data_IF_486551750248
#
_entry.id   IF_486551750248
#
_cell.length_a   1.000
_cell.length_b   1.000
_cell.length_c   1.000
_cell.angle_alpha   90.00
_cell.angle_beta   90.00
_cell.angle_gamma   90.00
#
_symmetry.space_group_name_H-M   'P 1'
#
loop_
_entity.id
_entity.type
_entity.pdbx_description
1 polymer ?
#
# COMPACT_ATOMS: atom_id res chain seq x y z
N UNK A 1 -8.59 -11.54 54.49
CA UNK A 1 -8.36 -10.81 53.75
C UNK A 1 -9.28 -9.42 53.90
N UNK A 2 -8.12 -8.28 54.48
CA UNK A 2 -8.65 -7.29 54.91
C UNK A 2 -9.32 -6.32 54.18
N UNK A 3 -10.02 -5.11 54.47
CA UNK A 3 -10.64 -4.30 53.76
C UNK A 3 -9.24 -3.53 53.02
N UNK A 4 -8.31 -2.88 53.75
CA UNK A 4 -6.62 -2.45 52.96
C UNK A 4 -6.36 -3.04 51.87
N UNK A 5 -6.57 -4.49 51.74
CA UNK A 5 -5.61 -5.21 51.00
C UNK A 5 -6.71 -5.44 49.47
N UNK A 6 -7.70 -5.74 49.56
CA UNK A 6 -8.79 -5.01 48.65
C UNK A 6 -8.66 -3.91 48.06
N UNK A 7 -8.52 -2.78 48.43
CA UNK A 7 -8.60 -1.41 48.38
C UNK A 7 -7.05 -1.57 47.26
N UNK A 8 -6.10 -2.15 47.93
CA UNK A 8 -5.21 -1.77 47.23
C UNK A 8 -5.03 -2.83 45.84
N UNK A 9 -5.62 -4.19 45.57
CA UNK A 9 -6.06 -4.86 44.71
C UNK A 9 -6.94 -4.11 43.53
N UNK A 10 -7.94 -3.30 43.89
CA UNK A 10 -8.63 -2.38 43.50
C UNK A 10 -8.14 -1.61 42.66
N UNK A 11 -7.29 -0.75 42.91
CA UNK A 11 -6.44 0.12 42.64
C UNK A 11 -5.66 -0.33 41.37
N UNK A 12 -4.60 -1.42 42.11
CA UNK A 12 -3.73 -1.92 40.93
C UNK A 12 -4.28 -2.43 39.71
N UNK A 13 -5.65 -3.14 40.36
CA UNK A 13 -6.26 -3.30 38.80
C UNK A 13 -6.44 -2.47 37.87
N UNK A 14 -6.82 -1.54 38.34
CA UNK A 14 -7.32 0.06 37.39
C UNK A 14 -6.08 0.59 36.93
N UNK A 15 -5.16 0.67 37.62
CA UNK A 15 -3.81 1.30 37.02
C UNK A 15 -3.22 0.15 36.08
N UNK A 16 -3.26 -1.08 36.14
CA UNK A 16 -2.97 -1.98 34.86
C UNK A 16 -4.00 -1.77 33.92
N UNK A 17 -5.01 -1.84 34.01
CA UNK A 17 -6.12 -1.87 32.98
C UNK A 17 -5.98 -0.37 32.36
N UNK A 18 -5.52 0.72 33.01
CA UNK A 18 -5.66 2.04 32.28
C UNK A 18 -4.34 1.84 31.40
N UNK A 19 -2.76 1.10 31.88
CA UNK A 19 -1.63 1.32 31.34
C UNK A 19 -2.13 0.12 29.86
N UNK A 20 -2.74 -0.77 30.08
CA UNK A 20 -2.97 -1.99 29.28
C UNK A 20 -3.88 -0.62 27.86
N UNK A 21 -4.76 -0.08 28.25
CA UNK A 21 -6.21 -0.28 27.11
C UNK A 21 -5.21 1.68 26.38
N UNK A 22 -4.31 2.44 27.44
CA UNK A 22 -3.99 3.83 26.69
C UNK A 22 -2.60 3.49 26.35
N UNK A 23 -1.67 2.39 26.56
CA UNK A 23 -0.20 2.38 26.23
C UNK A 23 0.23 0.76 25.61
N UNK A 24 0.01 0.17 26.18
CA UNK A 24 0.47 -1.15 25.74
C UNK A 24 -0.37 -2.02 24.47
N UNK A 25 -1.96 -2.21 25.00
CA UNK A 25 -2.53 -2.90 23.36
C UNK A 25 -2.66 -1.89 22.41
N UNK A 26 -2.47 -0.33 22.53
CA UNK A 26 -2.51 0.39 20.84
C UNK A 26 -1.53 0.20 20.19
N UNK A 27 -0.16 0.16 21.16
CA UNK A 27 1.18 -0.31 20.57
C UNK A 27 1.47 -1.42 19.81
N UNK A 28 1.10 -2.49 20.28
CA UNK A 28 1.01 -3.95 19.84
C UNK A 28 -0.08 -4.09 18.87
N UNK A 29 -1.36 -3.42 18.48
CA UNK A 29 -2.08 -3.43 17.67
C UNK A 29 -2.10 -2.91 16.68
N UNK A 30 -1.07 -1.40 16.66
CA UNK A 30 -0.56 -0.61 15.57
C UNK A 30 0.26 -1.40 14.70
N UNK A 31 1.66 -1.96 15.37
CA UNK A 31 2.50 -2.82 14.90
C UNK A 31 2.12 -4.60 13.77
N UNK A 32 0.92 -4.86 14.51
CA UNK A 32 0.47 -6.02 14.16
C UNK A 32 -0.42 -5.79 12.88
N UNK A 33 -0.95 -4.34 12.99
CA UNK A 33 -1.68 -4.20 11.38
C UNK A 33 -0.92 -3.23 10.47
N UNK A 34 0.19 -2.78 10.69
CA UNK A 34 1.36 -2.57 9.62
C UNK A 34 1.28 -3.41 9.15
N UNK A 35 1.99 -4.65 10.37
CA UNK A 35 2.58 -5.61 9.63
C UNK A 35 1.61 -6.34 8.49
N UNK A 36 0.46 -6.69 8.76
CA UNK A 36 -0.32 -7.27 8.23
C UNK A 36 -1.02 -6.45 6.81
N UNK A 37 -0.83 -5.28 6.66
CA UNK A 37 -0.83 -4.33 5.37
C UNK A 37 0.50 -5.35 4.69
N UNK A 38 1.71 -4.49 5.46
CA UNK A 38 2.91 -4.78 4.82
C UNK A 38 2.64 -6.48 4.21
N UNK A 39 2.35 -7.34 4.69
CA UNK A 39 1.98 -8.80 4.79
C UNK A 39 1.48 -9.03 3.21
N UNK A 40 0.36 -8.17 2.91
CA UNK A 40 -0.50 -8.07 2.03
C UNK A 40 0.31 -7.48 0.30
N UNK A 41 1.50 -6.75 0.55
CA UNK A 41 2.35 -6.79 -0.48
C UNK A 41 2.91 -7.38 -0.75
N UNK A 42 3.79 -8.18 -0.17
CA UNK A 42 4.51 -9.78 -0.34
C UNK A 42 3.84 -10.57 -0.75
N UNK A 43 2.68 -10.99 -0.59
CA UNK A 43 1.76 -12.26 -1.00
C UNK A 43 1.31 -11.68 -2.12
N UNK A 44 0.90 -10.16 -2.43
CA UNK A 44 1.00 -9.96 -4.10
C UNK A 44 -0.73 -9.71 -3.51
N UNK A 45 -1.44 -9.60 -2.94
CA UNK A 45 -3.03 -9.72 -2.59
C UNK A 45 -3.20 -9.34 -1.55
N UNK A 46 -4.81 -8.81 -1.41
CA UNK A 46 -5.41 -8.61 -0.41
C UNK A 46 -6.42 -9.71 0.74
N UNK A 47 -5.78 -9.95 1.77
CA UNK A 47 -6.49 -10.74 2.84
C UNK A 47 -7.44 -10.86 3.15
N UNK A 48 -8.29 -11.22 2.82
CA UNK A 48 -9.70 -11.24 3.37
C UNK A 48 -10.50 -12.63 3.14
N UNK A 49 -10.63 -13.36 4.41
CA UNK A 49 -11.15 -14.32 4.29
C UNK A 49 -10.90 -15.31 3.03
N UNK A 50 -9.35 -15.29 3.10
CA UNK A 50 -8.48 -15.52 1.84
C UNK A 50 -7.39 -14.59 1.15
N UNK A 51 -6.77 -15.13 0.36
CA UNK A 51 -5.85 -14.46 -0.98
C UNK A 51 -6.78 -13.99 -1.69
N UNK A 52 -6.95 -12.72 -2.29
CA UNK A 52 -7.90 -12.49 -2.97
C UNK A 52 -6.46 -11.53 -4.10
N UNK A 53 -5.62 -11.70 -5.21
CA UNK A 53 -4.50 -11.33 -6.01
C UNK A 53 -4.94 -10.34 -6.48
N UNK A 54 -3.89 -9.33 -6.71
CA UNK A 54 -4.13 -8.18 -7.34
C UNK A 54 -3.77 -8.14 -9.09
N UNK A 55 -4.55 -7.54 -9.55
CA UNK A 55 -4.84 -7.72 -11.16
C UNK A 55 -2.88 -7.69 -11.61
N UNK A 56 -2.38 -8.83 -12.74
CA UNK A 56 -1.44 -8.06 -13.18
C UNK A 56 -1.44 -7.08 -13.72
N UNK A 57 0.10 -6.20 -13.52
CA UNK A 57 0.40 -5.08 -14.57
C UNK A 57 0.59 -5.12 -15.59
N UNK A 58 0.82 -4.52 -16.98
CA UNK A 58 1.78 -4.52 -18.43
C UNK A 58 2.96 -4.39 -18.05
N UNK A 59 3.77 -4.04 -17.05
CA UNK A 59 5.21 -4.23 -16.58
C UNK A 59 4.99 -5.28 -16.41
N UNK A 60 4.84 -6.70 -16.04
CA UNK A 60 5.09 -8.07 -15.84
C UNK A 60 4.70 -9.12 -17.09
N UNK A 61 4.73 -8.26 -18.24
CA UNK A 61 4.19 -8.60 -19.29
C UNK A 61 5.66 -8.50 -20.15
N UNK A 62 6.96 -7.93 -19.83
CA UNK A 62 7.93 -7.14 -20.42
C UNK A 62 8.75 -8.48 -19.77
N UNK A 63 10.04 -8.17 -20.66
CA UNK A 63 11.27 -8.69 -20.51
C UNK A 63 12.41 -7.71 -19.57
N UNK A 64 11.95 -6.74 -19.26
CA UNK A 64 12.79 -5.75 -18.23
C UNK A 64 13.15 -6.84 -16.58
N UNK A 65 14.09 -6.07 -16.19
CA UNK A 65 14.37 -7.04 -14.82
C UNK A 65 13.22 -6.65 -13.77
N UNK A 66 12.35 -5.43 -13.92
CA UNK A 66 11.64 -5.08 -13.53
C UNK A 66 10.30 -5.61 -13.57
N UNK A 67 10.19 -6.65 -14.44
CA UNK A 67 8.84 -7.06 -14.86
C UNK A 67 8.39 -8.69 -13.70
N UNK A 68 9.54 -8.82 -12.71
CA UNK A 68 9.37 -10.06 -11.70
C UNK A 68 8.99 -9.13 -10.68
N UNK A 69 8.83 -8.08 -10.52
CA UNK A 69 8.14 -7.53 -9.53
C UNK A 69 6.46 -7.36 -9.38
N UNK A 70 5.55 -7.97 -8.55
CA UNK A 70 4.30 -7.91 -8.35
C UNK A 70 3.59 -6.55 -8.58
N UNK A 71 2.80 -6.34 -8.20
CA UNK A 71 1.60 -5.42 -8.18
C UNK A 71 2.08 -4.52 -7.27
N UNK A 72 1.97 -2.83 -7.56
CA UNK A 72 2.23 -2.36 -6.04
C UNK A 72 3.95 -2.35 -5.65
N UNK A 73 4.56 -3.81 -5.99
CA UNK A 73 6.32 -3.68 -5.60
C UNK A 73 7.02 -3.07 -6.50
N UNK A 74 8.13 -2.85 -6.19
CA UNK A 74 9.27 -2.56 -7.08
C UNK A 74 10.48 -2.54 -6.61
N UNK A 75 11.37 -2.15 -7.03
CA UNK A 75 12.89 -1.97 -6.14
C UNK A 75 13.22 -1.20 -4.64
N UNK A 76 11.94 -0.12 -4.53
CA UNK A 76 12.37 0.54 -3.48
C UNK A 76 10.94 0.58 -2.57
N UNK A 77 9.81 -0.34 -3.30
CA UNK A 77 9.02 -0.21 -2.40
C UNK A 77 7.61 0.63 -1.72
N UNK A 78 8.15 1.89 -1.85
CA UNK A 78 7.69 2.84 -0.93
C UNK A 78 6.06 3.04 -0.66
N UNK A 79 5.05 3.03 -1.53
CA UNK A 79 3.80 2.85 -0.83
C UNK A 79 3.57 1.50 0.44
N UNK A 80 4.66 0.43 0.07
CA UNK A 80 4.39 -0.49 1.25
C UNK A 80 5.09 0.36 2.34
N UNK A 81 6.01 0.98 2.89
CA UNK A 81 7.47 1.22 3.66
C UNK A 81 6.65 2.42 4.13
N UNK A 82 5.61 3.05 3.58
CA UNK A 82 5.18 4.67 4.10
C UNK A 82 3.96 4.28 4.86
N UNK A 83 3.46 2.88 5.17
CA UNK A 83 2.63 2.54 5.96
C UNK A 83 3.16 2.91 7.45
N UNK A 84 2.05 4.03 8.09
CA UNK A 84 2.67 4.24 9.26
C UNK A 84 1.30 3.97 10.42
N UNK A 85 1.30 4.13 11.63
CA UNK A 85 0.25 4.05 12.54
C UNK A 85 0.61 5.03 14.10
N UNK A 86 -0.35 5.15 14.35
CA UNK A 86 -0.62 6.50 15.52
C UNK A 86 -0.91 6.23 16.24
N UNK A 87 -0.69 5.57 17.94
CA UNK A 87 -1.35 5.87 18.61
C UNK A 87 -1.74 6.61 19.43
N UNK A 88 -2.99 6.12 19.63
CA UNK A 88 -4.02 6.99 20.95
C UNK A 88 -4.49 6.32 22.01
N UNK A 89 -5.17 7.20 23.07
CA UNK A 89 -5.82 6.12 24.06
C UNK A 89 -6.60 5.44 23.81
N UNK A 90 -6.61 4.10 23.72
CA UNK A 90 -7.88 2.83 23.15
C UNK A 90 -7.56 3.05 22.01
N UNK A 91 -7.25 3.78 21.00
CA UNK A 91 -7.29 3.84 19.72
C UNK A 91 -5.79 3.35 18.72
N UNK A 92 -6.00 3.55 18.00
CA UNK A 92 -5.10 2.92 16.69
C UNK A 92 -5.40 3.66 15.23
N UNK A 93 -4.96 4.59 14.71
CA UNK A 93 -5.00 5.26 13.76
C UNK A 93 -3.46 4.27 12.41
N UNK A 94 -4.02 3.83 11.80
CA UNK A 94 -3.12 3.46 10.35
C UNK A 94 -3.18 3.76 9.20
N UNK A 95 -2.19 4.72 8.90
CA UNK A 95 -2.69 5.43 7.60
C UNK A 95 -1.37 5.29 6.33
N UNK A 96 -1.46 5.56 5.10
CA UNK A 96 -0.47 5.48 4.22
C UNK A 96 -0.54 7.26 3.49
N UNK A 97 0.45 7.97 4.02
CA UNK A 97 0.49 9.54 3.65
C UNK A 97 0.77 9.92 1.95
N UNK A 98 1.21 8.83 1.33
CA UNK A 98 1.25 9.16 -0.09
C UNK A 98 0.51 9.02 -0.63
N UNK A 99 0.26 10.60 -2.11
CA UNK A 99 -0.90 10.93 -2.83
C UNK A 99 -1.80 10.27 -3.40
N UNK A 100 -0.87 9.06 -3.76
CA UNK A 100 -1.40 7.87 -4.86
C UNK A 100 -2.21 6.44 -4.19
N UNK A 101 -1.98 6.70 -3.01
CA UNK A 101 -2.30 5.60 -2.02
C UNK A 101 -3.90 5.48 -2.15
N UNK A 102 -4.51 6.18 -2.44
CA UNK A 102 -6.10 6.19 -2.22
C UNK A 102 -6.78 5.84 -3.60
N UNK A 103 -5.98 6.29 -4.62
CA UNK A 103 -6.83 5.55 -5.91
C UNK A 103 -6.25 3.92 -6.09
N UNK A 104 -4.86 3.56 -5.92
CA UNK A 104 -4.58 2.58 -5.67
C UNK A 104 -5.33 1.20 -4.78
N UNK A 105 -5.92 1.88 -3.66
CA UNK A 105 -6.46 1.30 -2.68
C UNK A 105 -8.14 0.95 -3.15
N UNK A 106 -8.57 1.85 -3.53
CA UNK A 106 -9.69 1.75 -3.64
C UNK A 106 -10.14 1.83 -5.28
N UNK A 107 -9.25 1.93 -6.06
CA UNK A 107 -9.48 2.05 -7.98
C UNK A 107 -10.13 3.35 -8.12
N UNK A 108 -10.01 3.46 -9.46
CA UNK A 108 -10.68 4.13 -9.95
C UNK A 108 -10.62 4.91 -11.20
N UNK A 109 -11.09 6.34 -12.15
CA UNK A 109 -11.26 6.71 -13.06
C UNK A 109 -9.96 7.81 -13.26
N UNK A 110 -9.07 7.86 -13.55
CA UNK A 110 -8.20 9.07 -14.09
C UNK A 110 -8.03 9.62 -15.07
N UNK A 111 -8.50 11.22 -15.46
CA UNK A 111 -7.84 12.08 -16.75
C UNK A 111 -7.14 12.76 -16.15
N UNK A 112 -6.11 13.19 -17.00
CA UNK A 112 -4.75 13.69 -17.11
C UNK A 112 -4.88 14.59 -17.72
N UNK A 113 -4.31 15.61 -18.08
CA UNK A 113 -3.56 16.95 -19.15
C UNK A 113 -2.39 17.41 -18.99
N UNK A 114 -1.39 16.29 -19.36
CA UNK A 114 0.20 16.46 -19.50
C UNK A 114 0.07 17.66 -20.29
N UNK A 115 1.15 18.54 -19.87
CA UNK A 115 2.07 19.27 -21.47
C UNK A 115 2.93 18.33 -22.20
N UNK A 116 2.72 18.63 -23.35
CA UNK A 116 3.61 18.25 -24.39
C UNK A 116 4.50 19.07 -24.14
N UNK A 117 6.32 18.40 -23.51
CA UNK A 117 7.28 19.37 -23.72
C UNK A 117 8.41 19.19 -25.38
N UNK A 118 8.86 20.17 -25.37
CA UNK A 118 9.98 19.89 -26.70
C UNK A 118 10.70 18.45 -26.64
N UNK A 119 11.45 18.33 -25.22
CA UNK A 119 11.84 16.93 -24.63
C UNK A 119 11.39 15.73 -25.08
N UNK A 120 9.85 15.60 -24.89
CA UNK A 120 9.02 14.46 -25.04
C UNK A 120 9.11 14.45 -26.61
N UNK A 121 8.77 15.62 -27.42
CA UNK A 121 8.89 15.46 -29.00
C UNK A 121 10.04 14.75 -29.63
N UNK A 122 11.33 14.76 -28.69
CA UNK A 122 12.05 14.81 -29.53
C UNK A 122 13.16 12.81 -29.24
N UNK A 123 12.25 12.63 -27.78
CA UNK A 123 11.71 11.70 -27.61
C UNK A 123 10.69 10.18 -28.67
N UNK A 124 9.69 11.19 -28.78
CA UNK A 124 8.74 10.59 -29.76
C UNK A 124 9.41 10.13 -31.12
N UNK A 125 10.63 11.04 -31.80
CA UNK A 125 10.92 11.12 -32.81
C UNK A 125 12.39 9.89 -32.83
N UNK A 126 13.16 9.48 -31.22
CA UNK A 126 13.93 8.90 -31.11
C UNK A 126 13.27 7.54 -31.23
N UNK A 127 12.27 7.13 -30.61
CA UNK A 127 11.17 6.31 -30.74
C UNK A 127 10.77 6.01 -32.49
N UNK A 128 10.31 6.66 -33.31
CA UNK A 128 10.01 6.39 -34.77
C UNK A 128 11.49 5.55 -35.37
N UNK A 129 12.70 6.60 -34.96
CA UNK A 129 13.88 6.09 -36.01
C UNK A 129 14.31 4.70 -34.97
N UNK A 130 14.10 4.06 -34.18
CA UNK A 130 14.50 2.73 -33.31
C UNK A 130 13.42 1.83 -33.50
N UNK A 131 12.30 2.03 -34.06
CA UNK A 131 11.22 1.20 -34.70
C UNK A 131 11.02 0.98 -35.98
N UNK A 132 11.98 1.87 -36.51
CA UNK A 132 12.00 1.77 -37.70
C UNK A 132 12.81 0.97 -38.42
N UNK A 133 14.17 1.06 -37.59
CA UNK A 133 15.45 0.02 -37.79
C UNK A 133 16.62 1.08 -38.58
N UNK A 134 16.09 2.24 -37.93
CA UNK A 134 17.10 2.84 -38.82
C UNK A 134 18.18 3.49 -37.96
N UNK A 135 19.40 3.00 -38.07
CA UNK A 135 21.06 3.15 -37.15
C UNK A 135 21.31 4.96 -37.85
N UNK A 136 21.87 5.63 -36.92
CA UNK A 136 22.40 6.39 -37.51
C UNK A 136 21.44 7.75 -38.34
N UNK A 137 22.64 8.75 -38.93
CA UNK A 137 22.01 9.49 -39.72
C UNK A 137 21.16 9.10 -41.03
N UNK A 138 20.70 7.55 -41.23
CA UNK A 138 20.03 6.98 -41.74
C UNK A 138 18.68 7.72 -42.48
N UNK A 139 17.89 7.57 -43.85
CA UNK A 139 16.50 8.22 -43.60
C UNK A 139 15.42 7.46 -43.34
N UNK A 140 14.35 7.86 -43.19
CA UNK A 140 13.09 6.98 -42.23
C UNK A 140 12.23 6.20 -43.58
N UNK A 141 12.37 5.10 -43.60
CA UNK A 141 11.30 4.26 -44.47
C UNK A 141 10.20 5.13 -44.98
N UNK A 142 9.10 5.09 -46.35
CA UNK A 142 8.31 5.43 -46.41
C UNK A 142 7.54 5.05 -46.04
N UNK A 143 7.36 3.62 -45.62
CA UNK A 143 6.41 2.69 -44.77
C UNK A 143 6.73 2.57 -43.43
N UNK A 144 6.08 2.63 -42.51
CA UNK A 144 6.45 2.85 -40.86
C UNK A 144 5.51 1.70 -40.22
N UNK A 145 6.29 1.01 -39.42
CA UNK A 145 5.33 0.00 -38.66
C UNK A 145 4.18 0.66 -38.23
N UNK A 146 3.23 0.04 -37.54
CA UNK A 146 2.53 0.98 -37.35
C UNK A 146 2.64 1.37 -35.64
N UNK A 147 3.18 1.05 -34.53
CA UNK A 147 4.17 1.72 -33.32
C UNK A 147 4.54 2.83 -34.10
N UNK A 148 5.79 2.90 -34.76
CA UNK A 148 6.73 3.59 -35.18
C UNK A 148 5.43 5.18 -35.69
N UNK A 149 4.42 4.83 -36.35
CA UNK A 149 3.68 6.00 -36.69
C UNK A 149 2.85 6.69 -36.04
N UNK A 150 2.25 5.94 -34.93
CA UNK A 150 1.63 6.40 -33.46
C UNK A 150 2.57 7.66 -32.89
N UNK A 151 3.78 6.99 -33.06
CA UNK A 151 5.15 7.76 -32.01
C UNK A 151 5.25 9.18 -32.77
N UNK A 152 5.03 9.29 -34.08
CA UNK A 152 5.41 10.17 -35.55
C UNK A 152 4.01 11.02 -35.15
N UNK A 153 3.07 10.31 -34.98
CA UNK A 153 1.75 11.92 -34.73
C UNK A 153 2.18 12.03 -33.47
N UNK A 154 2.58 11.76 -32.54
CA UNK A 154 2.88 12.17 -31.03
C UNK A 154 3.79 13.49 -31.33
N UNK A 155 5.00 12.77 -32.23
CA UNK A 155 6.29 14.25 -32.51
C UNK A 155 5.34 15.10 -33.25
N UNK A 156 4.65 14.96 -34.16
CA UNK A 156 4.16 16.30 -34.47
C UNK A 156 3.00 16.66 -34.77
N UNK A 157 2.24 16.47 -33.34
CA UNK A 157 1.14 17.27 -32.82
C UNK A 157 1.16 18.47 -32.93
N UNK A 158 0.32 19.54 -33.19
CA UNK A 158 0.60 20.80 -32.39
C UNK A 158 -0.44 21.26 -31.35
N UNK A 159 -0.90 20.14 -30.98
CA UNK A 159 -1.56 20.56 -29.41
C UNK A 159 -0.10 20.36 -28.27
N UNK A 160 -1.10 21.82 -26.99
CA UNK A 160 0.22 21.47 -26.24
C UNK A 160 -0.23 20.94 -25.12
N UNK A 161 -1.39 20.01 -25.16
CA UNK A 161 -1.50 19.36 -23.88
C UNK A 161 -2.50 17.91 -24.38
N UNK A 162 -2.30 16.96 -23.95
CA UNK A 162 -2.62 15.20 -23.99
C UNK A 162 -3.64 15.30 -23.27
N UNK A 163 -4.87 14.64 -23.37
CA UNK A 163 -5.76 14.13 -22.66
C UNK A 163 -5.44 12.80 -22.41
N UNK A 164 -5.29 12.28 -21.39
CA UNK A 164 -4.73 10.93 -20.73
C UNK A 164 -5.84 10.36 -19.38
N UNK A 165 -6.67 9.19 -20.40
CA UNK A 165 -8.27 8.94 -19.55
C UNK A 165 -6.93 7.42 -18.89
N UNK A 166 -6.95 7.14 -17.99
CA UNK A 166 -6.59 6.10 -17.30
C UNK A 166 -7.87 5.05 -16.12
N UNK A 167 -8.05 4.04 -16.21
CA UNK A 167 -8.49 2.98 -15.55
C UNK A 167 -7.48 2.37 -14.29
N UNK A 168 -7.54 2.39 -13.34
CA UNK A 168 -6.73 2.27 -12.30
C UNK A 168 -7.59 1.23 -11.42
N UNK A 169 -7.33 -0.20 -11.60
CA UNK A 169 -7.78 -1.40 -10.76
C UNK A 169 -7.49 -1.10 -9.26
N UNK A 170 -8.70 -1.59 -8.65
CA UNK A 170 -8.53 -1.64 -7.47
C UNK A 170 -7.61 -2.76 -6.81
N UNK A 171 -7.03 -2.20 -5.62
CA UNK A 171 -5.87 -3.69 -5.34
C UNK A 171 -6.05 -3.62 -4.20
N UNK A 172 -6.58 -2.59 -3.34
CA UNK A 172 -6.78 -2.83 -1.76
C UNK A 172 -5.81 -3.91 -0.93
N UNK A 173 -5.33 -2.59 0.00
CA UNK A 173 -3.89 -3.43 0.05
C UNK A 173 -4.16 -2.69 1.71
N UNK A 174 -4.69 -1.62 2.46
CA UNK A 174 -5.56 -1.30 3.60
C UNK A 174 -6.71 -1.13 3.30
N UNK A 175 -7.43 -1.46 4.90
CA UNK A 175 -8.84 -1.82 4.94
C UNK A 175 -9.12 -2.43 6.22
N UNK A 176 -10.84 -2.98 6.30
CA UNK A 176 -11.20 -3.78 7.45
C UNK A 176 -11.34 -5.68 6.46
N UNK A 177 -10.38 -6.36 7.49
CA UNK A 177 -9.68 -7.89 7.12
C UNK A 177 -10.64 -8.77 8.28
N UNK A 178 -11.07 -9.87 7.70
CA UNK A 178 -11.25 -11.36 8.67
C UNK A 178 -9.80 -11.59 9.39
N UNK A 179 -8.76 -11.62 8.63
CA UNK A 179 -7.86 -12.37 8.99
C UNK A 179 -6.99 -11.21 9.96
N UNK A 180 -6.97 -9.73 10.13
CA UNK A 180 -6.36 -8.87 10.94
C UNK A 180 -7.46 -8.78 12.08
N UNK A 181 -9.00 -8.71 11.67
CA UNK A 181 -9.91 -8.74 12.93
C UNK A 181 -9.57 -9.69 13.61
N UNK A 182 -8.99 -11.08 13.67
CA UNK A 182 -8.57 -12.23 14.00
C UNK A 182 -7.50 -12.06 14.89
N UNK A 183 -6.80 -11.34 14.40
CA UNK A 183 -5.41 -11.19 14.67
C UNK A 183 -5.44 -9.99 16.28
N UNK A 184 -5.97 -9.12 15.94
CA UNK A 184 -6.18 -7.92 16.74
C UNK A 184 -7.03 -8.16 17.97
N UNK A 185 -8.40 -9.18 17.95
CA UNK A 185 -9.21 -9.83 19.02
C UNK A 185 -8.01 -10.82 19.65
N UNK A 186 -7.41 -12.00 19.06
CA UNK A 186 -6.26 -12.72 19.94
C UNK A 186 -5.53 -11.49 20.80
N UNK A 187 -5.26 -10.33 20.21
CA UNK A 187 -4.37 -9.58 21.01
C UNK A 187 -4.66 -9.06 22.17
N UNK A 188 -5.93 -8.30 22.26
CA UNK A 188 -6.93 -7.98 23.05
C UNK A 188 -7.59 -9.36 23.91
N UNK A 189 -7.75 -10.49 23.99
CA UNK A 189 -8.13 -11.57 24.80
C UNK A 189 -6.59 -11.81 25.12
N UNK A 190 -5.50 -11.89 25.04
CA UNK A 190 -4.44 -12.76 25.56
C UNK A 190 -4.04 -11.18 26.68
N UNK A 191 -4.09 -10.06 26.13
CA UNK A 191 -4.25 -8.80 27.17
C UNK A 191 -5.18 -8.89 28.45
N UNK A 192 -6.35 -9.01 28.04
CA UNK A 192 -7.49 -9.38 29.11
C UNK A 192 -6.89 -10.53 30.14
N UNK A 193 -6.53 -11.93 29.34
CA UNK A 193 -6.15 -13.00 30.24
C UNK A 193 -5.32 -12.36 31.68
N UNK A 194 -3.87 -12.03 30.45
CA UNK A 194 -2.70 -11.69 31.68
C UNK A 194 -3.77 -10.40 32.68
N UNK A 195 -4.63 -9.20 32.31
CA UNK A 195 -4.60 -8.50 33.60
C UNK A 195 -5.83 -9.44 34.36
N UNK A 196 -6.49 -10.55 33.92
CA UNK A 196 -6.88 -11.23 35.01
C UNK A 196 -5.87 -12.31 36.07
N UNK A 197 -5.18 -12.76 35.51
CA UNK A 197 -4.03 -14.05 36.16
C UNK A 197 -3.29 -12.92 36.97
N UNK A 198 -3.13 -11.73 36.95
CA UNK A 198 -2.39 -10.83 37.56
C UNK A 198 -3.31 -10.12 38.89
N UNK A 199 -4.68 -10.70 38.60
CA UNK A 199 -5.38 -10.29 39.43
C UNK A 199 -5.40 -11.15 40.96
N UNK A 200 -5.68 -12.33 40.11
CA UNK A 200 -6.14 -13.86 40.60
C UNK A 200 -4.32 -13.72 41.73
N UNK A 201 -3.50 -13.95 41.21
CA UNK A 201 -1.96 -14.54 41.66
C UNK A 201 -2.12 -13.43 42.98
N UNK A 202 -2.35 -11.77 42.89
CA UNK A 202 -2.68 -10.85 43.90
C UNK A 202 -3.46 -10.99 44.98
N UNK A 203 -4.81 -11.97 44.85
CA UNK A 203 -5.66 -12.59 45.53
C UNK A 203 -5.26 -13.50 46.58
N UNK A 204 -4.83 -14.52 46.19
CA UNK A 204 -3.99 -15.27 46.68
C UNK A 204 -2.55 -15.75 47.36
N UNK A 205 -2.43 -14.34 47.96
CA UNK A 205 -1.68 -14.09 48.79
C UNK A 205 -1.85 -13.01 49.71
#
# INVERSE_FOLDING_TARGET
>A
MEAKDIEKLVRKAKDDIVKEVNDRLPRKVGVVTVNHFKQNFRDGGWLDNGLHPWKRTRRQDGNSPDSKYGPLTSRRDHLMRSIQATTGPGTVTVENPVPYAAIHNDGGEITTHPTITERMRKYAWHMVYSLAGVKGKGKLPKELPTEADKWKGLALTKKKNITVHAKIPQRRFMGDSAELRTKVNRIINDSIQRIKDGIIALSSH
#
